data_IF_731223012745
#
_entry.id   IF_731223012745
#
_cell.length_a   1.000
_cell.length_b   1.000
_cell.length_c   1.000
_cell.angle_alpha   90.00
_cell.angle_beta   90.00
_cell.angle_gamma   90.00
#
_symmetry.space_group_name_H-M   'P 1'
#
loop_
_entity.id
_entity.type
_entity.pdbx_description
1 polymer ?
#
# COMPACT_ATOMS: atom_id res chain seq x y z
N UNK A 1 -80.91 2.15 -16.78
CA UNK A 1 -79.40 2.69 -17.15
C UNK A 1 -78.87 3.26 -16.69
N UNK A 2 -77.55 3.09 -15.47
CA UNK A 2 -77.37 4.06 -15.07
C UNK A 2 -76.02 4.39 -16.10
N UNK A 3 -75.63 5.62 -16.35
CA UNK A 3 -74.38 6.72 -16.80
C UNK A 3 -73.48 6.24 -16.03
N UNK A 4 -72.99 4.98 -15.63
CA UNK A 4 -71.75 5.87 -14.13
C UNK A 4 -69.97 5.49 -15.27
N UNK A 5 -69.44 6.80 -14.57
CA UNK A 5 -68.28 6.73 -15.22
C UNK A 5 -67.41 5.17 -15.10
N UNK A 6 -66.68 5.01 -16.55
CA UNK A 6 -66.11 3.36 -16.52
C UNK A 6 -64.95 2.92 -15.44
N UNK A 7 -65.59 3.20 -14.15
CA UNK A 7 -64.60 2.75 -12.81
C UNK A 7 -65.60 2.54 -12.15
N UNK A 8 -64.59 1.33 -11.54
CA UNK A 8 -65.08 0.91 -10.03
C UNK A 8 -63.96 1.49 -8.86
N UNK A 9 -64.87 2.66 -8.14
CA UNK A 9 -63.72 3.33 -7.35
C UNK A 9 -62.91 4.08 -8.28
N UNK A 10 -61.57 3.95 -7.26
CA UNK A 10 -60.24 4.88 -7.38
C UNK A 10 -59.14 4.46 -8.34
N UNK A 11 -59.69 2.43 -8.52
CA UNK A 11 -58.36 1.69 -8.95
C UNK A 11 -58.50 0.87 -10.18
N UNK A 12 -59.74 0.47 -10.66
CA UNK A 12 -59.85 -0.24 -11.58
C UNK A 12 -61.17 -0.07 -12.28
N UNK A 13 -60.48 0.24 -13.99
CA UNK A 13 -61.83 0.42 -14.46
C UNK A 13 -62.82 -1.21 -14.83
N UNK A 14 -63.85 -0.59 -15.16
CA UNK A 14 -65.26 -1.51 -15.32
C UNK A 14 -64.60 -2.60 -16.02
N UNK A 15 -63.98 -2.18 -17.30
CA UNK A 15 -63.31 -3.20 -18.41
C UNK A 15 -62.96 -4.36 -17.26
N UNK A 16 -61.72 -3.92 -17.03
CA UNK A 16 -60.92 -4.91 -15.90
C UNK A 16 -61.82 -5.27 -14.85
N UNK A 17 -62.98 -5.43 -14.43
CA UNK A 17 -63.75 -6.18 -13.78
C UNK A 17 -64.46 -7.23 -14.91
N UNK A 18 -65.05 -6.52 -15.55
CA UNK A 18 -65.77 -7.55 -16.49
C UNK A 18 -64.75 -8.46 -17.27
N UNK A 19 -63.19 -8.19 -17.35
CA UNK A 19 -62.03 -9.09 -17.86
C UNK A 19 -61.90 -10.21 -16.90
N UNK A 20 -61.93 -9.76 -15.50
CA UNK A 20 -61.83 -10.70 -14.37
C UNK A 20 -63.06 -11.55 -14.02
N UNK A 21 -64.55 -11.17 -14.47
CA UNK A 21 -65.65 -11.64 -14.31
C UNK A 21 -65.84 -12.85 -15.65
N UNK A 22 -65.13 -12.82 -16.50
CA UNK A 22 -64.69 -13.34 -17.90
C UNK A 22 -63.67 -14.56 -17.45
N UNK A 23 -62.88 -14.71 -16.68
CA UNK A 23 -61.75 -15.38 -16.17
C UNK A 23 -60.46 -15.14 -16.45
N UNK A 24 -60.24 -13.56 -17.54
CA UNK A 24 -59.07 -13.13 -17.44
C UNK A 24 -58.44 -12.20 -16.38
N UNK A 25 -57.15 -12.49 -16.19
CA UNK A 25 -56.77 -12.28 -15.05
C UNK A 25 -55.30 -10.94 -14.83
N UNK A 26 -54.83 -10.07 -14.24
CA UNK A 26 -53.52 -9.97 -14.64
C UNK A 26 -52.42 -11.06 -13.89
N UNK A 27 -51.41 -10.82 -14.85
CA UNK A 27 -50.57 -11.82 -14.52
C UNK A 27 -49.80 -12.78 -13.36
N UNK A 28 -50.10 -11.94 -12.62
CA UNK A 28 -49.78 -12.12 -10.58
C UNK A 28 -51.07 -12.83 -9.85
N UNK A 29 -52.31 -12.81 -10.46
CA UNK A 29 -53.67 -13.34 -9.81
C UNK A 29 -53.77 -14.49 -11.09
N UNK A 30 -53.28 -14.27 -12.33
CA UNK A 30 -53.42 -15.79 -13.13
C UNK A 30 -52.57 -16.76 -12.75
N UNK A 31 -51.58 -16.51 -12.11
CA UNK A 31 -50.09 -17.15 -12.36
C UNK A 31 -50.53 -17.83 -10.80
N UNK A 32 -50.91 -17.13 -10.21
CA UNK A 32 -51.19 -18.08 -8.59
C UNK A 32 -52.56 -18.78 -9.11
N UNK A 33 -53.33 -18.78 -9.67
CA UNK A 33 -54.38 -19.29 -9.83
C UNK A 33 -54.20 -20.90 -10.47
N UNK A 34 -53.16 -20.18 -11.67
CA UNK A 34 -52.74 -21.75 -12.31
C UNK A 34 -51.73 -22.28 -11.27
N UNK A 35 -51.12 -21.78 -10.31
CA UNK A 35 -50.41 -22.44 -9.22
C UNK A 35 -48.50 -22.53 -9.72
N UNK A 36 -48.26 -21.16 -11.39
CA UNK A 36 -47.13 -21.47 -11.51
C UNK A 36 -46.52 -19.70 -11.23
N UNK A 37 -45.21 -19.88 -11.52
CA UNK A 37 -44.31 -18.53 -11.26
C UNK A 37 -45.37 -17.17 -12.39
N UNK A 38 -45.14 -16.30 -12.13
CA UNK A 38 -45.14 -14.99 -13.10
C UNK A 38 -43.94 -15.32 -14.50
N UNK A 39 -42.69 -15.56 -14.15
CA UNK A 39 -41.93 -15.44 -14.70
C UNK A 39 -41.96 -16.47 -15.84
N UNK A 40 -42.97 -17.70 -15.53
CA UNK A 40 -43.29 -18.97 -16.54
C UNK A 40 -44.44 -18.58 -17.12
N UNK A 41 -45.24 -17.73 -16.41
CA UNK A 41 -46.64 -17.52 -17.16
C UNK A 41 -46.46 -16.53 -18.24
N UNK A 42 -45.29 -15.30 -18.28
CA UNK A 42 -44.91 -14.84 -18.78
C UNK A 42 -43.94 -15.18 -20.54
N UNK A 43 -43.03 -16.32 -20.00
CA UNK A 43 -42.31 -17.04 -20.82
C UNK A 43 -43.44 -17.68 -21.69
N UNK A 44 -44.34 -18.71 -21.62
CA UNK A 44 -44.95 -19.37 -22.27
C UNK A 44 -46.17 -18.97 -23.18
N UNK A 45 -46.74 -17.79 -22.21
CA UNK A 45 -48.36 -17.60 -22.69
C UNK A 45 -48.12 -15.99 -23.09
N UNK A 46 -48.73 -15.54 -24.32
CA UNK A 46 -48.70 -14.08 -24.85
C UNK A 46 -50.15 -14.04 -24.63
N UNK A 47 -50.60 -12.19 -24.64
CA UNK A 47 -51.72 -12.21 -24.36
C UNK A 47 -52.04 -11.05 -25.19
N UNK A 48 -53.17 -10.46 -25.88
CA UNK A 48 -53.43 -9.29 -26.56
C UNK A 48 -54.05 -7.99 -25.75
N UNK A 49 -55.07 -9.04 -24.57
CA UNK A 49 -55.50 -8.65 -24.09
C UNK A 49 -55.53 -7.55 -22.76
N UNK A 50 -55.92 -6.33 -22.96
CA UNK A 50 -54.74 -5.01 -22.36
C UNK A 50 -55.82 -4.39 -21.45
N UNK A 51 -56.10 -4.45 -20.24
CA UNK A 51 -57.03 -3.35 -19.42
C UNK A 51 -56.27 -2.22 -18.41
N UNK A 52 -56.72 -1.47 -18.16
CA UNK A 52 -56.80 -0.12 -17.69
C UNK A 52 -56.40 -0.35 -16.22
N UNK A 53 -54.84 -0.14 -15.33
CA UNK A 53 -54.99 0.19 -14.01
C UNK A 53 -54.45 1.27 -14.04
N UNK A 54 -55.07 1.88 -12.79
CA UNK A 54 -54.74 2.87 -12.08
C UNK A 54 -53.16 3.10 -10.77
N UNK A 55 -52.27 3.08 -10.89
CA UNK A 55 -51.19 2.97 -9.88
C UNK A 55 -50.73 4.31 -9.51
N UNK A 56 -51.37 4.64 -8.20
CA UNK A 56 -51.11 6.10 -7.81
C UNK A 56 -51.60 7.00 -8.20
N UNK A 57 -50.99 7.94 -8.71
CA UNK A 57 -51.29 9.07 -10.34
C UNK A 57 -51.26 9.03 -11.43
N UNK A 58 -51.18 7.97 -11.58
CA UNK A 58 -51.08 7.48 -13.55
C UNK A 58 -51.71 6.13 -13.80
N UNK A 59 -51.90 6.21 -14.92
CA UNK A 59 -52.82 5.09 -15.67
C UNK A 59 -51.77 4.23 -16.47
N UNK A 60 -51.97 3.04 -16.15
CA UNK A 60 -50.91 2.19 -17.11
C UNK A 60 -51.89 1.03 -17.31
N UNK A 61 -51.78 0.50 -18.78
CA UNK A 61 -52.00 -0.65 -18.94
C UNK A 61 -51.49 -2.33 -18.95
N UNK A 62 -52.10 -2.96 -18.04
CA UNK A 62 -52.03 -4.13 -17.85
C UNK A 62 -52.24 -5.30 -18.65
N UNK A 63 -51.49 -6.78 -18.84
CA UNK A 63 -52.01 -7.76 -19.75
C UNK A 63 -52.64 -8.30 -18.61
N UNK A 64 -53.82 -8.99 -19.36
CA UNK A 64 -55.06 -9.72 -18.97
C UNK A 64 -54.73 -11.11 -19.87
N UNK A 65 -54.79 -12.25 -18.79
CA UNK A 65 -54.44 -13.69 -19.17
C UNK A 65 -55.38 -14.37 -18.64
N UNK A 66 -55.98 -14.87 -19.91
CA UNK A 66 -57.15 -16.06 -19.74
C UNK A 66 -56.77 -17.33 -19.08
N UNK A 67 -57.07 -17.46 -17.91
CA UNK A 67 -56.56 -18.69 -17.25
C UNK A 67 -57.17 -19.73 -17.68
N UNK A 68 -58.49 -20.17 -18.24
CA UNK A 68 -59.13 -21.00 -19.00
C UNK A 68 -58.98 -21.56 -19.82
N UNK A 69 -57.99 -20.97 -21.27
CA UNK A 69 -57.19 -21.19 -22.16
C UNK A 69 -55.96 -21.67 -21.66
N UNK A 70 -55.29 -20.82 -20.98
CA UNK A 70 -53.53 -21.25 -20.47
C UNK A 70 -53.60 -22.77 -19.29
N UNK A 71 -55.43 -22.77 -18.81
CA UNK A 71 -54.88 -24.36 -18.38
C UNK A 71 -54.97 -25.75 -19.13
N UNK A 72 -56.20 -25.25 -20.28
CA UNK A 72 -55.33 -26.17 -21.49
C UNK A 72 -54.17 -26.58 -22.09
N UNK A 73 -53.68 -25.07 -22.20
CA UNK A 73 -52.44 -25.64 -22.95
C UNK A 73 -51.11 -25.30 -22.16
N UNK A 74 -51.60 -25.63 -20.88
CA UNK A 74 -50.22 -26.51 -19.77
C UNK A 74 -49.92 -27.67 -20.03
N UNK A 75 -48.47 -27.65 -20.79
CA UNK A 75 -47.33 -29.13 -20.84
C UNK A 75 -46.79 -29.19 -19.89
N UNK A 76 -46.17 -30.69 -19.75
CA UNK A 76 -44.73 -30.82 -18.68
C UNK A 76 -43.89 -30.07 -18.88
N UNK A 77 -43.94 -29.24 -20.03
CA UNK A 77 -42.10 -28.31 -20.04
C UNK A 77 -42.72 -26.90 -19.42
N UNK A 78 -43.83 -26.61 -19.75
CA UNK A 78 -44.20 -25.83 -18.50
C UNK A 78 -43.64 -26.06 -17.01
N UNK A 79 -44.23 -26.38 -16.66
CA UNK A 79 -43.97 -27.57 -15.30
C UNK A 79 -42.80 -27.56 -14.97
N UNK A 80 -42.25 -28.27 -15.86
CA UNK A 80 -40.38 -28.27 -15.42
C UNK A 80 -39.83 -26.86 -15.89
N UNK A 81 -40.20 -25.95 -16.51
CA UNK A 81 -40.06 -24.56 -16.41
C UNK A 81 -39.42 -23.89 -15.42
N UNK A 82 -40.82 -24.09 -14.54
CA UNK A 82 -41.40 -23.49 -13.20
C UNK A 82 -40.84 -23.97 -12.31
N UNK A 83 -40.87 -25.51 -12.35
CA UNK A 83 -39.35 -26.19 -11.27
C UNK A 83 -37.97 -25.54 -11.34
N UNK A 84 -37.64 -25.07 -12.26
CA UNK A 84 -36.11 -24.73 -12.50
C UNK A 84 -36.25 -23.29 -11.81
N UNK A 85 -37.27 -22.67 -12.49
CA UNK A 85 -37.51 -21.10 -12.07
C UNK A 85 -37.49 -21.07 -10.67
N UNK A 86 -38.30 -21.64 -9.89
CA UNK A 86 -38.17 -22.14 -8.10
C UNK A 86 -36.89 -22.59 -7.46
N UNK A 87 -36.34 -23.49 -8.23
CA UNK A 87 -34.83 -23.65 -7.72
C UNK A 87 -33.72 -22.59 -7.92
N UNK A 88 -33.65 -21.67 -9.01
CA UNK A 88 -33.15 -20.49 -9.08
C UNK A 88 -33.23 -19.72 -7.78
N UNK A 89 -34.86 -19.76 -7.66
CA UNK A 89 -35.32 -18.41 -6.62
C UNK A 89 -34.59 -19.19 -5.62
N UNK A 90 -35.03 -20.55 -4.91
CA UNK A 90 -34.18 -21.29 -3.64
C UNK A 90 -33.15 -20.95 -3.82
N UNK A 91 -32.00 -20.86 -4.41
CA UNK A 91 -30.59 -21.10 -4.87
C UNK A 91 -29.70 -19.64 -4.34
N UNK A 92 -31.03 -18.39 -5.18
CA UNK A 92 -30.26 -17.33 -4.66
C UNK A 92 -30.75 -16.65 -2.99
N UNK A 93 -31.22 -17.51 -2.06
CA UNK A 93 -31.27 -17.30 -1.04
C UNK A 93 -30.82 -16.04 -0.25
N UNK A 94 -31.03 -15.31 0.35
CA UNK A 94 -30.54 -14.10 0.92
C UNK A 94 -28.91 -14.58 1.82
N UNK A 95 -28.17 -14.47 1.75
CA UNK A 95 -26.85 -14.43 2.98
C UNK A 95 -26.81 -13.79 4.18
N UNK A 96 -27.10 -14.13 5.30
CA UNK A 96 -27.53 -13.45 6.40
C UNK A 96 -26.21 -13.86 7.55
N UNK A 97 -25.93 -12.33 7.49
CA UNK A 97 -24.43 -12.11 8.48
C UNK A 97 -24.42 -11.53 9.62
N UNK A 98 -23.99 -11.60 11.00
CA UNK A 98 -24.39 -11.09 12.57
C UNK A 98 -22.53 -10.82 12.74
N UNK A 99 -23.13 -9.61 14.13
CA UNK A 99 -21.89 -9.55 14.20
C UNK A 99 -20.97 -8.57 13.47
N UNK A 100 -21.42 -7.72 12.40
CA UNK A 100 -20.68 -6.74 11.39
C UNK A 100 -20.64 -5.53 11.84
N UNK A 101 -19.24 -4.61 11.37
CA UNK A 101 -19.14 -3.40 11.53
C UNK A 101 -19.52 -2.92 9.74
N UNK A 102 -20.35 -1.85 10.18
CA UNK A 102 -21.00 -1.43 8.87
C UNK A 102 -20.30 0.72 8.87
N UNK A 103 -19.83 0.91 7.76
CA UNK A 103 -19.85 2.24 7.51
C UNK A 103 -20.84 2.70 6.31
N UNK A 104 -21.54 3.78 6.68
CA UNK A 104 -22.10 4.15 5.85
C UNK A 104 -22.87 6.05 5.54
N UNK A 105 -22.68 6.53 4.56
CA UNK A 105 -23.36 7.62 4.24
C UNK A 105 -24.21 8.48 4.92
N UNK A 106 -25.17 8.45 5.33
CA UNK A 106 -26.71 9.62 4.58
C UNK A 106 -26.52 11.24 4.69
N UNK A 107 -27.24 10.93 3.66
CA UNK A 107 -27.17 12.72 3.36
C UNK A 107 -28.46 13.67 3.91
N UNK A 108 -28.21 14.37 4.97
CA UNK A 108 -29.23 15.10 5.95
C UNK A 108 -29.68 16.04 5.24
N UNK A 109 -30.40 16.41 5.05
CA UNK A 109 -30.82 18.18 4.74
C UNK A 109 -31.82 18.16 2.93
N UNK A 110 -32.33 19.13 2.96
CA UNK A 110 -33.56 19.62 1.42
C UNK A 110 -32.22 20.31 0.93
N UNK A 111 -32.32 19.80 -0.61
CA UNK A 111 -31.68 20.99 -1.95
C UNK A 111 -30.35 21.08 -1.99
N UNK A 112 -29.86 22.37 -1.72
CA UNK A 112 -28.74 22.75 -1.50
C UNK A 112 -27.70 22.58 -0.26
N UNK A 113 -28.61 22.39 0.81
CA UNK A 113 -27.64 22.50 2.34
C UNK A 113 -28.15 20.73 2.81
N UNK A 114 -27.76 20.31 1.52
CA UNK A 114 -27.73 18.36 1.82
C UNK A 114 -26.01 18.59 2.60
N UNK A 115 -26.09 17.98 3.71
CA UNK A 115 -25.08 17.46 4.21
C UNK A 115 -24.19 16.49 4.54
N UNK A 116 -23.41 15.94 4.29
CA UNK A 116 -22.90 14.38 4.25
C UNK A 116 -22.37 14.17 5.60
N UNK A 117 -23.27 13.41 6.34
CA UNK A 117 -22.87 12.59 7.59
C UNK A 117 -22.44 11.13 7.47
N UNK A 118 -21.41 10.80 8.28
CA UNK A 118 -20.93 9.36 8.20
C UNK A 118 -21.22 8.88 9.54
N UNK A 119 -21.20 7.32 9.42
CA UNK A 119 -21.98 6.39 10.75
C UNK A 119 -21.15 5.47 10.52
N UNK A 120 -20.90 4.60 11.85
CA UNK A 120 -19.82 3.89 11.73
C UNK A 120 -20.64 3.10 13.03
N UNK A 121 -21.03 1.83 12.55
CA UNK A 121 -21.48 1.34 13.74
C UNK A 121 -21.18 -0.15 13.75
N UNK A 122 -20.77 -0.97 15.13
CA UNK A 122 -20.40 -2.63 15.64
C UNK A 122 -21.72 -3.52 15.71
N UNK A 123 -21.40 -4.65 15.50
CA UNK A 123 -23.05 -5.45 15.77
C UNK A 123 -23.54 -5.57 15.46
N UNK A 124 -23.70 -5.14 14.05
CA UNK A 124 -24.52 -4.65 12.81
C UNK A 124 -25.26 -6.22 12.08
N UNK A 125 -26.65 -6.68 11.79
CA UNK A 125 -26.61 -8.07 11.02
C UNK A 125 -26.90 -6.87 9.80
N UNK A 126 -26.73 -8.08 8.95
CA UNK A 126 -26.65 -7.73 7.31
C UNK A 126 -27.33 -9.44 6.36
N UNK A 127 -28.70 -8.56 5.58
CA UNK A 127 -29.12 -9.37 4.98
C UNK A 127 -28.57 -9.33 3.36
N UNK A 128 -28.10 -10.17 2.72
CA UNK A 128 -27.41 -9.99 1.30
C UNK A 128 -27.69 -10.66 0.02
N UNK A 129 -29.09 -9.87 -0.49
CA UNK A 129 -29.51 -10.72 -1.77
C UNK A 129 -29.07 -9.78 -2.61
N UNK A 130 -28.03 -10.65 -3.70
CA UNK A 130 -27.06 -9.74 -4.70
C UNK A 130 -26.90 -8.95 -4.75
N UNK A 131 -26.35 -7.60 -5.22
CA UNK A 131 -25.60 -6.09 -4.19
C UNK A 131 -27.04 -5.46 -3.46
N UNK A 132 -28.32 -5.86 -3.27
CA UNK A 132 -28.61 -5.24 -1.76
C UNK A 132 -28.05 -5.94 -0.72
N UNK A 133 -28.00 -5.08 0.10
CA UNK A 133 -27.63 -5.49 1.66
C UNK A 133 -28.86 -4.44 2.38
N UNK A 134 -29.61 -5.53 3.17
CA UNK A 134 -30.43 -5.14 3.88
C UNK A 134 -29.45 -4.73 5.53
N UNK A 135 -29.25 -3.71 6.09
CA UNK A 135 -28.32 -4.14 7.39
C UNK A 135 -29.36 -3.14 8.46
N UNK A 136 -29.65 -3.61 9.70
CA UNK A 136 -30.38 -3.59 10.96
C UNK A 136 -29.33 -3.52 12.22
N UNK A 137 -29.19 -2.63 12.35
CA UNK A 137 -27.87 -1.60 13.72
C UNK A 137 -28.29 -2.38 14.75
N UNK A 138 -27.32 -2.38 15.46
CA UNK A 138 -27.87 -2.69 17.05
C UNK A 138 -28.94 -1.83 17.85
N UNK A 139 -29.38 -1.11 17.67
CA UNK A 139 -30.44 0.10 18.16
C UNK A 139 -31.76 -0.90 17.54
N UNK A 140 -31.91 -2.22 16.28
CA UNK A 140 -33.02 -2.22 15.90
C UNK A 140 -33.37 -1.51 14.32
N UNK A 141 -32.73 -0.30 14.34
CA UNK A 141 -33.00 0.50 12.84
C UNK A 141 -32.47 -0.22 11.70
N UNK A 142 -33.43 -0.34 10.79
CA UNK A 142 -33.28 -1.37 9.45
C UNK A 142 -32.97 -0.10 7.79
N UNK A 143 -31.77 -0.07 7.31
CA UNK A 143 -31.72 0.47 5.79
C UNK A 143 -31.70 -0.36 5.13
N UNK A 144 -31.39 -0.02 3.88
CA UNK A 144 -31.09 -1.01 3.01
C UNK A 144 -29.75 0.11 1.95
N UNK A 145 -28.51 -0.67 1.89
CA UNK A 145 -27.69 0.06 0.40
C UNK A 145 -27.13 -0.98 -0.35
N UNK A 146 -27.05 -0.65 -1.63
CA UNK A 146 -26.05 -1.05 -2.78
C UNK A 146 -24.66 -1.64 -2.47
N UNK A 147 -24.23 -2.40 -2.89
CA UNK A 147 -22.55 -2.86 -2.37
C UNK A 147 -21.78 -1.87 -2.94
N UNK A 148 -21.85 -0.76 -3.78
CA UNK A 148 -21.25 -0.52 -4.68
C UNK A 148 -21.79 0.98 -4.43
N UNK A 149 -22.76 1.33 -2.82
CA UNK A 149 -22.95 3.09 -2.91
C UNK A 149 -21.78 3.54 -2.62
N UNK A 150 -21.86 4.96 -3.06
CA UNK A 150 -20.52 5.43 -2.25
C UNK A 150 -20.18 5.44 -1.11
N UNK A 151 -19.23 5.42 -0.19
CA UNK A 151 -19.05 5.08 1.37
C UNK A 151 -20.03 4.29 2.18
N UNK A 152 -20.14 3.36 1.12
CA UNK A 152 -20.98 1.93 2.05
C UNK A 152 -19.57 1.06 2.21
N UNK A 153 -19.75 0.57 3.01
CA UNK A 153 -19.12 -0.85 3.63
C UNK A 153 -19.25 -1.27 4.07
N UNK A 154 -18.39 -2.88 4.34
CA UNK A 154 -18.48 -3.67 6.00
C UNK A 154 -17.09 -4.22 6.07
N UNK A 155 -17.41 -5.25 7.61
CA UNK A 155 -16.36 -5.98 8.30
C UNK A 155 -17.27 -7.34 8.46
N UNK A 156 -17.02 -8.44 8.10
CA UNK A 156 -17.54 -9.86 8.80
C UNK A 156 -16.87 -9.43 9.75
N UNK A 157 -17.82 -10.43 11.23
CA UNK A 157 -17.63 -10.83 12.02
C UNK A 157 -16.06 -11.53 12.34
N UNK A 158 -15.77 -12.23 10.88
CA UNK A 158 -14.54 -13.07 10.77
C UNK A 158 -13.10 -12.52 10.56
N UNK A 159 -13.67 -11.11 9.37
CA UNK A 159 -12.60 -10.23 9.48
C UNK A 159 -12.54 -9.20 10.33
N UNK A 160 -12.66 -8.40 11.24
CA UNK A 160 -13.40 -8.33 12.52
C UNK A 160 -12.05 -9.15 13.54
N UNK A 161 -12.44 -9.99 13.94
CA UNK A 161 -11.76 -11.40 14.68
C UNK A 161 -10.06 -11.01 13.85
N UNK A 162 -9.91 -11.52 12.88
CA UNK A 162 -8.82 -11.24 11.80
C UNK A 162 -7.74 -10.17 12.20
N UNK A 163 -8.67 -9.24 12.43
CA UNK A 163 -7.75 -7.64 12.69
C UNK A 163 -7.71 -7.60 13.63
N UNK A 164 -8.41 -7.76 14.57
CA UNK A 164 -8.18 -7.66 16.33
C UNK A 164 -6.72 -8.72 16.41
N UNK A 165 -6.63 -10.16 16.03
CA UNK A 165 -5.74 -11.06 16.16
C UNK A 165 -4.57 -10.51 15.48
N UNK A 166 -4.23 -9.72 14.37
CA UNK A 166 -3.33 -9.16 13.88
C UNK A 166 -2.55 -7.97 14.33
N UNK A 167 -3.54 -7.30 14.99
CA UNK A 167 -2.92 -6.15 16.13
C UNK A 167 -2.59 -6.89 17.47
N UNK A 168 -3.22 -8.10 18.10
CA UNK A 168 -2.72 -8.44 19.05
C UNK A 168 -0.89 -9.00 18.34
N UNK A 169 -0.92 -9.88 17.75
CA UNK A 169 0.25 -10.51 17.38
C UNK A 169 1.26 -9.45 16.78
N UNK A 170 1.36 -8.26 16.09
CA UNK A 170 1.90 -7.35 16.30
C UNK A 170 2.48 -6.36 17.38
N UNK A 171 1.30 -6.36 18.32
CA UNK A 171 1.74 -5.89 19.73
C UNK A 171 2.55 -7.07 20.24
N UNK A 172 2.19 -8.01 20.56
CA UNK A 172 3.42 -9.18 20.93
C UNK A 172 4.55 -9.10 20.58
N UNK A 173 4.50 -9.05 19.35
CA UNK A 173 6.04 -9.38 18.63
C UNK A 173 6.62 -7.91 18.68
N UNK A 174 5.90 -6.84 18.87
CA UNK A 174 6.91 -5.19 19.10
C UNK A 174 7.49 -5.04 20.72
N UNK A 175 6.80 -5.96 21.50
CA UNK A 175 6.95 -6.21 23.04
C UNK A 175 8.04 -6.83 23.41
N UNK A 176 8.62 -8.05 22.29
CA UNK A 176 9.12 -9.27 22.51
C UNK A 176 10.40 -8.62 21.85
N UNK A 177 10.41 -7.90 20.78
CA UNK A 177 11.38 -7.22 19.92
C UNK A 177 12.25 -5.73 20.95
N UNK A 178 11.17 -5.15 21.54
CA UNK A 178 11.43 -4.26 22.48
C UNK A 178 12.56 -4.90 23.93
N UNK A 179 11.99 -6.04 24.45
CA UNK A 179 12.33 -6.84 25.29
C UNK A 179 13.80 -7.38 25.02
N UNK A 180 13.81 -8.15 23.49
CA UNK A 180 15.35 -8.52 23.17
C UNK A 180 15.93 -7.12 22.86
N UNK A 181 15.90 -6.25 22.73
CA UNK A 181 16.27 -4.75 22.03
C UNK A 181 17.07 -4.84 23.61
N UNK A 182 16.57 -4.44 24.71
CA UNK A 182 16.72 -3.83 25.79
C UNK A 182 17.67 -4.93 26.28
N UNK A 183 17.47 -6.31 26.26
CA UNK A 183 18.43 -7.32 26.98
C UNK A 183 19.85 -7.28 25.99
N UNK A 184 19.91 -7.09 24.49
CA UNK A 184 21.06 -7.06 23.98
C UNK A 184 21.65 -5.43 23.96
N UNK A 185 21.04 -5.01 24.47
CA UNK A 185 21.85 -3.70 24.54
C UNK A 185 22.24 -3.25 25.63
N UNK A 186 21.65 -4.27 26.90
CA UNK A 186 22.14 -4.27 28.42
C UNK A 186 23.61 -5.26 28.18
N UNK A 187 23.89 -6.27 27.44
CA UNK A 187 24.72 -6.71 27.59
C UNK A 187 26.15 -6.35 26.53
N UNK A 188 25.17 -5.57 25.68
CA UNK A 188 26.57 -4.90 24.74
C UNK A 188 27.32 -4.08 25.60
N UNK A 189 26.36 -2.97 26.37
CA UNK A 189 27.43 -1.99 27.01
C UNK A 189 27.29 -2.24 28.06
N UNK A 190 27.27 -3.67 28.94
CA UNK A 190 27.98 -4.37 29.94
C UNK A 190 29.58 -4.25 30.03
N UNK A 191 30.23 -4.37 28.65
CA UNK A 191 31.29 -4.76 28.11
C UNK A 191 32.26 -3.55 28.67
N UNK A 192 32.98 -3.46 29.81
CA UNK A 192 34.10 -2.28 30.49
C UNK A 192 35.04 -2.39 28.93
N UNK A 193 36.10 -3.36 28.62
CA UNK A 193 36.81 -3.08 28.01
C UNK A 193 36.57 -2.53 26.51
N UNK A 194 35.41 -2.59 25.89
CA UNK A 194 34.99 -2.08 25.16
C UNK A 194 34.73 -0.25 24.76
N UNK A 195 35.09 0.10 24.04
CA UNK A 195 34.72 1.93 23.84
C UNK A 195 33.36 1.98 22.81
N UNK A 196 32.74 2.93 23.21
CA UNK A 196 31.27 2.91 22.16
C UNK A 196 31.90 4.50 22.25
N UNK A 197 32.51 4.37 20.40
CA UNK A 197 32.73 6.02 19.84
C UNK A 197 31.88 5.69 18.49
N UNK A 198 31.96 6.73 17.92
CA UNK A 198 31.13 7.67 16.44
C UNK A 198 31.61 7.94 15.32
N UNK A 199 31.94 7.62 14.32
CA UNK A 199 32.85 8.35 13.31
C UNK A 199 31.73 8.65 12.30
N UNK A 200 32.09 9.62 11.21
CA UNK A 200 31.03 10.11 10.13
C UNK A 200 31.50 9.35 9.18
N UNK A 201 29.86 8.87 8.83
CA UNK A 201 29.28 7.43 8.14
C UNK A 201 29.64 8.05 6.47
N UNK A 202 29.41 9.42 6.23
CA UNK A 202 29.64 9.65 5.03
C UNK A 202 30.83 9.05 4.01
N UNK A 203 32.16 8.71 5.06
CA UNK A 203 33.17 7.96 4.59
C UNK A 203 32.75 6.08 4.02
N UNK A 204 31.68 5.97 4.57
CA UNK A 204 31.04 4.42 4.53
C UNK A 204 29.64 4.21 3.60
N UNK A 205 29.82 2.96 3.18
CA UNK A 205 28.43 2.85 2.31
C UNK A 205 28.10 1.36 3.03
N UNK A 206 27.05 0.77 2.87
CA UNK A 206 26.62 -0.35 2.73
C UNK A 206 26.19 -1.32 1.38
N UNK A 207 27.55 -2.38 1.17
CA UNK A 207 26.89 -3.01 0.04
C UNK A 207 25.12 -3.87 0.06
N UNK A 208 25.23 -3.12 -1.07
CA UNK A 208 23.94 -3.72 -1.04
C UNK A 208 23.64 -5.87 -1.35
N UNK A 209 24.85 -6.06 -1.81
CA UNK A 209 25.13 -7.38 -2.08
C UNK A 209 24.97 -8.09 -1.06
N UNK A 210 26.41 -8.31 -0.83
CA UNK A 210 26.74 -8.39 0.74
C UNK A 210 26.05 -7.97 2.02
N UNK A 211 25.75 -6.72 1.92
CA UNK A 211 25.15 -6.05 3.28
C UNK A 211 25.63 -5.70 4.25
N UNK A 212 27.05 -5.95 3.94
CA UNK A 212 28.42 -5.26 4.99
C UNK A 212 28.60 -4.05 4.84
N UNK A 213 29.22 -3.59 5.97
CA UNK A 213 29.51 -1.76 5.92
C UNK A 213 31.20 -1.84 5.32
N UNK A 214 31.18 -0.99 4.23
CA UNK A 214 32.53 -1.05 3.88
C UNK A 214 33.08 0.30 3.57
N UNK A 215 34.46 0.63 3.58
CA UNK A 215 34.90 2.19 3.23
C UNK A 215 34.36 2.46 1.94
N UNK A 216 34.18 3.66 1.85
CA UNK A 216 34.04 4.55 0.32
C UNK A 216 35.13 4.87 0.09
N UNK A 217 36.32 5.08 0.53
CA UNK A 217 37.74 5.58 0.40
C UNK A 217 38.85 4.80 1.16
N UNK A 218 39.96 3.70 0.50
CA UNK A 218 40.87 3.11 0.97
C UNK A 218 41.91 4.02 1.66
N UNK A 219 42.19 5.54 1.19
CA UNK A 219 43.53 6.63 1.74
C UNK A 219 43.15 7.21 2.55
N UNK A 220 41.99 7.84 3.20
CA UNK A 220 41.45 8.50 4.05
C UNK A 220 42.10 8.72 5.45
N UNK A 221 43.11 9.72 5.67
CA UNK A 221 43.61 10.07 7.07
C UNK A 221 42.34 9.57 8.41
N UNK A 222 42.43 8.96 9.16
CA UNK A 222 41.97 8.58 10.01
C UNK A 222 41.15 9.61 11.37
N UNK A 223 39.48 9.54 10.92
CA UNK A 223 38.54 10.06 11.26
C UNK A 223 38.87 10.06 12.89
N UNK A 224 38.86 11.40 13.58
CA UNK A 224 38.58 11.66 15.17
C UNK A 224 37.36 10.85 15.51
N UNK A 225 37.95 9.88 16.52
CA UNK A 225 36.67 9.12 16.97
C UNK A 225 35.74 10.71 18.02
N UNK A 226 34.68 10.83 18.00
CA UNK A 226 33.87 11.20 18.97
C UNK A 226 33.41 10.03 20.16
N UNK A 227 33.73 10.17 21.12
CA UNK A 227 32.90 9.41 22.22
C UNK A 227 31.31 9.34 22.33
N UNK A 228 30.70 8.39 22.62
CA UNK A 228 28.94 8.50 22.59
C UNK A 228 28.98 7.74 24.04
N UNK A 229 28.18 8.81 24.56
CA UNK A 229 27.81 8.09 25.89
C UNK A 229 26.66 7.18 25.63
N UNK A 230 26.68 6.03 26.64
CA UNK A 230 25.33 5.37 26.61
C UNK A 230 24.19 6.20 26.38
N UNK A 231 23.89 6.91 27.02
CA UNK A 231 22.92 8.17 27.15
C UNK A 231 21.72 8.33 26.11
N UNK A 232 23.29 9.12 25.18
CA UNK A 232 23.28 10.13 24.13
C UNK A 232 22.89 8.43 22.78
N UNK A 233 23.68 7.40 22.70
CA UNK A 233 23.36 5.90 22.40
C UNK A 233 21.88 5.73 22.40
N UNK A 234 21.57 5.81 23.00
CA UNK A 234 20.08 5.32 23.64
C UNK A 234 18.99 5.81 23.21
N UNK A 235 19.73 7.14 22.88
CA UNK A 235 18.41 8.46 22.38
C UNK A 235 18.18 8.12 21.58
N UNK A 236 19.44 8.03 20.29
CA UNK A 236 19.74 8.31 18.90
C UNK A 236 18.75 6.98 18.70
N UNK A 237 18.76 5.51 19.55
CA UNK A 237 18.35 4.53 19.38
C UNK A 237 17.05 4.57 19.08
N UNK A 238 15.88 5.31 19.89
CA UNK A 238 15.17 5.77 20.36
C UNK A 238 14.03 6.28 19.40
N UNK A 239 15.08 7.22 18.79
CA UNK A 239 14.69 7.90 17.36
C UNK A 239 14.55 7.54 16.02
N UNK A 240 15.37 6.21 16.09
CA UNK A 240 15.65 5.46 14.71
C UNK A 240 14.47 4.77 14.25
N UNK A 241 13.47 4.11 15.72
CA UNK A 241 12.89 3.08 14.85
C UNK A 241 13.74 1.67 15.67
N UNK A 242 12.37 0.81 16.20
CA UNK A 242 12.67 -0.17 16.76
C UNK A 242 13.74 -1.28 15.28
N UNK A 243 12.98 -1.56 14.60
CA UNK A 243 13.60 -2.85 13.46
C UNK A 243 14.91 -2.13 13.11
N UNK A 244 15.53 -1.01 13.03
CA UNK A 244 16.96 -0.19 12.73
C UNK A 244 17.59 -0.28 13.95
N UNK A 245 17.18 0.10 15.25
CA UNK A 245 17.83 -0.26 16.44
C UNK A 245 18.23 -1.50 16.73
N UNK A 246 17.35 -2.20 16.55
CA UNK A 246 17.71 -4.26 16.93
C UNK A 246 18.66 -4.70 15.77
N UNK A 247 18.77 -4.06 14.43
CA UNK A 247 19.74 -4.18 13.69
C UNK A 247 21.02 -3.95 14.05
N UNK A 248 21.38 -2.02 14.37
CA UNK A 248 22.27 -1.78 14.86
C UNK A 248 22.85 -2.04 16.24
N UNK A 249 21.84 -2.88 17.51
CA UNK A 249 22.75 -3.38 18.14
C UNK A 249 22.77 -4.92 18.11
N UNK A 250 22.62 -5.34 17.23
CA UNK A 250 23.33 -6.92 16.58
C UNK A 250 24.23 -6.60 15.58
N UNK A 251 24.33 -5.87 14.96
CA UNK A 251 25.52 -5.71 14.07
C UNK A 251 27.25 -5.09 15.31
N UNK A 252 26.42 -4.11 15.98
CA UNK A 252 27.46 -3.77 16.70
C UNK A 252 28.10 -5.00 17.99
N UNK A 253 27.37 -6.02 18.60
CA UNK A 253 27.43 -7.11 18.92
C UNK A 253 28.72 -8.20 18.29
N UNK A 254 27.83 -8.63 16.83
CA UNK A 254 28.37 -9.17 15.99
C UNK A 254 29.73 -8.78 15.40
N UNK A 255 29.86 -7.82 14.95
CA UNK A 255 30.96 -7.05 14.03
C UNK A 255 31.39 -5.63 14.64
N UNK A 256 31.08 -6.01 16.14
CA UNK A 256 32.01 -4.22 16.53
C UNK A 256 31.11 -3.21 16.19
N UNK A 257 30.65 -2.87 15.06
CA UNK A 257 30.26 -1.60 14.31
C UNK A 257 29.38 -2.06 13.94
N UNK A 258 28.63 -0.76 13.75
CA UNK A 258 26.60 -0.48 12.84
C UNK A 258 26.85 1.12 12.43
N UNK A 259 25.78 1.35 11.48
CA UNK A 259 25.22 2.97 11.28
C UNK A 259 24.62 3.15 12.01
N UNK A 260 24.33 4.17 12.83
CA UNK A 260 23.31 5.13 13.72
C UNK A 260 23.46 6.15 12.88
N UNK A 261 21.84 6.40 12.55
CA UNK A 261 20.97 7.35 11.73
C UNK A 261 21.61 7.44 10.44
N UNK A 262 21.34 8.62 10.00
CA UNK A 262 21.77 8.74 8.50
C UNK A 262 23.70 9.24 8.26
N UNK A 263 24.23 9.33 9.02
CA UNK A 263 25.28 10.20 9.26
C UNK A 263 26.26 9.59 10.34
N UNK A 264 26.01 8.41 10.89
CA UNK A 264 27.06 8.15 12.28
C UNK A 264 27.79 6.68 11.68
N UNK A 265 28.89 6.08 12.08
CA UNK A 265 29.10 4.60 12.00
C UNK A 265 29.20 4.85 13.68
N UNK A 266 28.71 3.84 14.28
CA UNK A 266 28.99 3.50 15.96
C UNK A 266 29.57 2.53 15.87
N UNK A 267 31.03 2.79 16.34
CA UNK A 267 31.99 1.47 17.27
C UNK A 267 31.39 1.19 18.50
N UNK A 268 31.39 -0.37 18.70
CA UNK A 268 31.81 -0.93 19.59
C UNK A 268 32.82 -1.82 20.43
N UNK A 269 33.84 -1.58 20.13
CA UNK A 269 35.31 -2.66 19.84
C UNK A 269 35.91 -2.10 21.25
N UNK A 270 37.15 -3.17 21.73
CA UNK A 270 38.26 -2.75 22.42
C UNK A 270 39.20 -1.71 21.72
N UNK A 271 39.44 -2.09 20.19
CA UNK A 271 40.34 -1.43 19.40
C UNK A 271 39.30 -0.83 18.16
N UNK A 272 38.82 0.18 18.18
CA UNK A 272 38.25 0.74 17.22
C UNK A 272 38.60 1.18 15.92
N UNK A 273 40.28 1.27 16.15
CA UNK A 273 40.98 1.67 14.86
C UNK A 273 41.15 0.43 14.25
N UNK A 274 41.38 -0.87 14.48
CA UNK A 274 41.27 -1.91 14.32
C UNK A 274 40.00 -2.17 13.23
N UNK A 275 38.77 -1.71 13.62
CA UNK A 275 37.55 -1.78 12.71
C UNK A 275 37.43 -1.00 11.76
N UNK A 276 37.94 0.31 11.67
CA UNK A 276 38.21 1.12 10.86
C UNK A 276 39.49 0.30 9.47
N UNK A 277 40.10 -0.35 10.07
CA UNK A 277 41.04 -1.09 9.50
C UNK A 277 40.42 -2.32 8.23
N UNK A 278 39.63 -3.18 9.00
CA UNK A 278 38.82 -4.42 8.65
C UNK A 278 37.40 -3.55 7.47
N UNK A 279 37.17 -2.31 7.99
CA UNK A 279 36.38 -1.89 6.68
C UNK A 279 36.72 -0.90 5.63
N UNK A 280 38.28 -0.68 5.68
CA UNK A 280 39.38 -0.74 4.34
C UNK A 280 39.22 -1.84 3.69
N UNK A 281 40.14 -3.20 4.63
CA UNK A 281 39.57 -4.44 3.95
C UNK A 281 38.48 -4.96 3.31
N UNK A 282 37.36 -5.32 3.75
CA UNK A 282 36.45 -4.99 3.17
C UNK A 282 36.16 -4.53 1.88
N UNK A 283 36.44 -3.88 1.77
CA UNK A 283 36.30 -2.61 0.49
C UNK A 283 37.32 -3.18 -0.73
N UNK A 284 38.87 -3.70 -0.03
CA UNK A 284 39.73 -4.21 -1.22
C UNK A 284 39.44 -4.84 -1.85
N UNK A 285 38.38 -6.37 -0.87
CA UNK A 285 38.47 -7.80 -0.63
C UNK A 285 37.36 -8.05 -2.08
N UNK A 286 36.15 -6.76 -1.79
CA UNK A 286 35.18 -6.46 -2.35
C UNK A 286 35.39 -5.77 -4.12
N UNK A 287 36.32 -5.60 -3.68
CA UNK A 287 36.94 -4.81 -5.94
C UNK A 287 38.01 -6.15 -5.85
N UNK A 288 38.66 -7.02 -5.71
CA UNK A 288 39.59 -7.54 -5.81
C UNK A 288 38.52 -9.12 -6.42
N UNK A 289 36.86 -9.11 -5.38
CA UNK A 289 36.16 -10.18 -5.76
C UNK A 289 35.43 -9.66 -7.09
N UNK A 290 35.20 -9.02 -7.45
CA UNK A 290 34.74 -7.78 -8.95
C UNK A 290 35.79 -8.52 -9.74
N UNK A 291 36.93 -7.90 -9.31
CA UNK A 291 38.24 -8.17 -10.44
C UNK A 291 38.10 -9.68 -11.04
N UNK A 292 38.15 -10.67 -9.97
CA UNK A 292 37.87 -12.17 -10.54
C UNK A 292 37.04 -12.60 -11.04
N UNK A 293 35.86 -12.29 -10.72
CA UNK A 293 34.57 -11.88 -11.48
C UNK A 293 34.60 -11.79 -12.96
N UNK A 294 35.24 -10.48 -12.91
CA UNK A 294 35.36 -9.99 -14.37
C UNK A 294 36.68 -10.35 -15.03
N UNK A 295 37.27 -11.53 -14.58
CA UNK A 295 38.16 -11.97 -15.50
C UNK A 295 39.92 -11.21 -15.91
N UNK A 296 39.87 -10.71 -14.69
CA UNK A 296 40.68 -9.26 -14.30
C UNK A 296 42.11 -10.44 -13.08
N UNK A 297 42.11 -11.58 -13.50
CA UNK A 297 43.52 -12.20 -12.82
C UNK A 297 44.75 -11.97 -11.75
N UNK A 298 44.72 -10.14 -12.48
CA UNK A 298 46.41 -9.87 -11.97
C UNK A 298 45.95 -8.27 -11.08
N UNK A 299 44.73 -8.15 -10.54
CA UNK A 299 44.32 -7.28 -9.52
C UNK A 299 45.08 -7.50 -8.20
N UNK A 300 46.09 -8.98 -8.26
CA UNK A 300 46.75 -9.08 -6.55
C UNK A 300 47.78 -7.90 -6.34
N UNK A 301 48.61 -7.53 -7.15
CA UNK A 301 49.60 -6.28 -7.33
C UNK A 301 49.39 -5.05 -7.61
N UNK A 302 48.26 -4.43 -7.50
CA UNK A 302 48.03 -3.00 -7.82
C UNK A 302 46.65 -2.73 -8.08
N UNK A 303 46.47 -1.68 -6.87
CA UNK A 303 45.42 -0.84 -7.26
C UNK A 303 45.93 0.58 -7.18
N UNK A 304 46.48 0.39 -8.29
CA UNK A 304 46.35 2.07 -9.07
C UNK A 304 45.42 2.28 -10.07
N UNK A 305 44.85 3.25 -9.71
CA UNK A 305 43.69 3.58 -10.31
C UNK A 305 43.84 4.12 -11.36
N UNK A 306 45.32 4.87 -12.20
CA UNK A 306 45.12 5.30 -13.36
C UNK A 306 45.12 3.92 -14.61
N UNK A 307 45.19 2.55 -13.94
CA UNK A 307 45.42 1.44 -15.39
C UNK A 307 44.17 1.44 -15.30
N UNK A 308 43.03 1.23 -13.99
CA UNK A 308 41.68 1.51 -14.15
C UNK A 308 41.04 1.76 -14.88
N UNK A 309 41.27 3.05 -14.63
CA UNK A 309 40.68 4.60 -15.88
C UNK A 309 41.19 4.18 -17.38
N UNK A 310 41.96 3.57 -18.01
CA UNK A 310 42.35 3.17 -19.03
C UNK A 310 41.69 1.97 -19.91
N UNK A 311 41.41 1.00 -18.89
CA UNK A 311 40.25 -0.25 -18.88
C UNK A 311 38.71 0.15 -19.34
N UNK A 312 38.36 1.56 -18.54
CA UNK A 312 36.32 1.75 -18.55
C UNK A 312 36.84 2.90 -19.83
N UNK A 313 37.81 3.15 -20.51
CA UNK A 313 37.86 4.17 -21.33
C UNK A 313 36.55 4.29 -22.45
N UNK A 314 36.89 2.74 -22.96
CA UNK A 314 36.24 2.41 -23.59
C UNK A 314 34.50 2.32 -23.78
N UNK A 315 34.33 2.13 -22.32
CA UNK A 315 32.49 1.77 -21.89
C UNK A 315 31.83 2.61 -21.90
N UNK A 316 30.24 2.90 -21.83
CA UNK A 316 29.44 3.63 -22.08
C UNK A 316 28.20 3.40 -21.07
N UNK A 317 28.30 2.72 -20.03
CA UNK A 317 27.18 2.10 -19.19
C UNK A 317 27.30 3.37 -18.03
N UNK A 318 26.11 3.61 -17.36
CA UNK A 318 26.19 4.30 -16.32
C UNK A 318 27.39 4.65 -15.38
N UNK A 319 27.63 3.25 -14.72
CA UNK A 319 28.90 3.35 -14.05
C UNK A 319 30.50 3.73 -14.57
N UNK A 320 30.08 3.30 -15.41
CA UNK A 320 31.65 3.78 -16.49
C UNK A 320 31.86 5.72 -16.54
N UNK A 321 29.87 5.67 -16.92
CA UNK A 321 30.06 7.38 -16.95
C UNK A 321 30.25 8.10 -15.75
N UNK A 322 29.86 7.50 -14.34
CA UNK A 322 30.33 7.96 -12.95
C UNK A 322 31.71 8.21 -12.54
N UNK A 323 32.59 7.39 -12.54
CA UNK A 323 33.75 7.02 -12.85
C UNK A 323 34.31 8.06 -13.77
N UNK A 324 34.26 8.10 -14.92
CA UNK A 324 34.89 8.95 -15.96
C UNK A 324 34.64 10.67 -15.26
N UNK A 325 33.61 11.08 -15.01
CA UNK A 325 32.75 12.33 -14.17
C UNK A 325 33.61 12.56 -12.66
N UNK A 326 33.92 11.37 -12.34
CA UNK A 326 35.05 11.65 -11.31
C UNK A 326 36.56 11.79 -11.33
N UNK A 327 36.92 11.17 -12.53
CA UNK A 327 38.32 10.84 -12.76
C UNK A 327 38.20 12.76 -13.19
N UNK A 328 37.69 13.21 -14.10
CA UNK A 328 37.45 14.54 -14.88
C UNK A 328 37.38 15.34 -13.85
N UNK A 329 36.39 15.30 -12.98
CA UNK A 329 36.35 16.59 -11.96
C UNK A 329 38.03 16.73 -11.18
N UNK A 330 38.66 15.45 -10.53
CA UNK A 330 39.76 15.46 -9.72
C UNK A 330 40.91 16.25 -11.00
N UNK A 331 41.13 16.02 -11.86
CA UNK A 331 41.87 16.24 -12.92
C UNK A 331 41.21 17.72 -13.41
N UNK A 332 40.31 18.09 -13.27
CA UNK A 332 39.85 19.85 -13.42
C UNK A 332 40.48 21.07 -12.18
N UNK A 333 40.25 19.80 -10.93
CA UNK A 333 40.72 20.46 -9.67
C UNK A 333 42.50 21.06 -9.68
N UNK A 334 43.04 19.31 -10.16
CA UNK A 334 44.10 19.37 -10.24
C UNK A 334 45.03 20.60 -11.18
N UNK A 335 44.29 20.87 -12.55
CA UNK A 335 44.60 22.09 -13.42
C UNK A 335 44.56 23.12 -12.32
N UNK A 336 43.40 23.46 -11.82
CA UNK A 336 42.88 24.80 -11.50
C UNK A 336 43.95 25.05 -10.21
N UNK A 337 44.27 24.13 -9.59
CA UNK A 337 45.28 24.04 -8.32
C UNK A 337 46.72 24.33 -8.80
N UNK A 338 46.86 23.86 -9.96
CA UNK A 338 48.46 24.47 -10.63
C UNK A 338 48.23 25.39 -11.44
N UNK A 339 46.98 26.21 -11.70
CA UNK A 339 46.81 27.72 -12.60
C UNK A 339 47.10 28.95 -11.18
N UNK A 340 46.58 28.37 -9.96
CA UNK A 340 46.94 28.98 -8.81
C UNK A 340 48.06 29.31 -8.05
N UNK A 341 48.92 27.97 -8.37
CA UNK A 341 50.57 28.08 -8.09
C UNK A 341 50.98 29.00 -8.48
N UNK A 342 50.97 28.56 -9.63
CA UNK A 342 51.56 29.73 -10.86
C UNK A 342 51.58 31.47 -11.07
N UNK A 343 50.05 31.53 -11.01
CA UNK A 343 49.72 33.25 -10.48
C UNK A 343 50.70 33.78 -9.27
N UNK A 344 50.81 32.54 -8.36
CA UNK A 344 51.17 32.98 -6.88
C UNK A 344 53.13 33.21 -6.75
N UNK A 345 53.66 32.53 -8.06
CA UNK A 345 54.78 32.60 -8.19
C UNK A 345 55.18 33.95 -9.28
N UNK A 346 54.12 34.22 -10.27
CA UNK A 346 54.36 35.33 -11.15
C UNK A 346 54.37 36.55 -10.27
N UNK A 347 53.11 36.80 -9.16
CA UNK A 347 53.19 37.57 -8.27
C UNK A 347 54.11 37.99 -7.12
N UNK A 348 54.82 36.77 -6.88
CA UNK A 348 55.72 37.04 -5.96
C UNK A 348 57.33 37.49 -6.70
N UNK A 349 57.20 36.98 -8.16
CA UNK A 349 58.19 37.90 -9.09
C UNK A 349 58.06 39.31 -9.36
N UNK A 350 57.23 39.86 -9.87
CA UNK A 350 56.85 41.13 -9.86
C UNK A 350 56.63 42.02 -8.69
N UNK A 351 56.11 41.43 -7.12
CA UNK A 351 57.34 42.30 -6.35
C UNK A 351 58.26 42.20 -6.35
N UNK A 352 59.51 41.37 -6.35
CA UNK A 352 60.55 40.92 -6.67
C UNK A 352 61.46 42.68 -7.56
N UNK A 353 60.86 42.09 -8.44
CA UNK A 353 61.17 43.20 -9.52
C UNK A 353 60.94 44.71 -9.16
N UNK A 354 59.67 44.73 -8.33
CA UNK A 354 59.68 46.79 -7.68
C UNK A 354 60.51 46.52 -6.87
N UNK A 355 60.68 45.84 -6.07
CA UNK A 355 61.46 46.49 -4.87
C UNK A 355 63.02 46.25 -5.45
N UNK A 356 63.44 45.84 -6.72
CA UNK A 356 65.10 45.89 -7.60
C UNK A 356 65.03 47.39 -7.47
N UNK A 357 63.74 47.69 -8.42
CA UNK A 357 63.90 49.11 -9.46
C UNK A 357 63.47 50.26 -8.20
N UNK A 358 63.37 49.89 -6.85
CA UNK A 358 62.86 51.04 -5.93
C UNK A 358 64.22 51.42 -5.33
N UNK A 359 65.25 50.29 -4.86
CA UNK A 359 66.91 50.06 -4.49
C UNK A 359 67.91 51.13 -5.75
N UNK A 360 67.42 50.97 -6.68
CA UNK A 360 68.12 51.67 -8.05
C UNK A 360 67.91 53.32 -8.15
N UNK A 361 67.02 53.57 -7.51
CA UNK A 361 66.37 55.44 -7.94
C UNK A 361 66.91 56.02 -6.19
N UNK A 362 67.61 55.18 -5.31
CA UNK A 362 68.02 55.67 -3.97
C UNK A 362 69.49 56.22 -4.53
#
# INVERSE_FOLDING_TARGET
>A
MNRGNGYDGYSRSNNAINAEEEGRFPASKAAKILGITTDTLKHFFETEHMEWHHTSKHYNKVKFYDVSEIEKDMTQEVLDFDKEVRRKKRENKPVKLSGCEVEWIEWVGTGRNKRKVEHKEQGCKIEISGQKHVITTKAGHTFTKMLNANGFSYKTKEQLKSEADAIKQHKQRKKQATTKLNADLKAMLSDKSKQLVVVDYRNYVRNSDTNKIEALRIDEQDQEFEKLTQKAFKEKLQQSGLDYAQRTVAECIENGYSRLGVSQLVIHSEDPQSVLQELKQNRVDSYLEIGKREGLEELKEYVDIDVLSEHIKHRKDDLAISIKDKINEEQMQSFINKNHSKQEQENVEVVKQSRRNKNRLR
#
